data_IF_033442792045
#
_entry.id   IF_033442792045
#
_cell.length_a   1.000
_cell.length_b   1.000
_cell.length_c   1.000
_cell.angle_alpha   90.00
_cell.angle_beta   90.00
_cell.angle_gamma   90.00
#
_symmetry.space_group_name_H-M   'P 1'
#
loop_
_entity.id
_entity.type
_entity.pdbx_description
1 polymer ?
#
# COMPACT_ATOMS: atom_id res chain seq x y z
N UNK A 1 10.41 -20.80 -11.50
CA UNK A 1 11.04 -19.65 -11.78
C UNK A 1 10.91 -18.71 -10.89
N UNK A 2 11.81 -18.41 -9.31
CA UNK A 2 11.09 -17.44 -8.59
C UNK A 2 11.11 -15.99 -8.91
N UNK A 3 10.33 -15.56 -9.53
CA UNK A 3 10.29 -14.46 -9.91
C UNK A 3 9.85 -13.60 -8.28
N UNK A 4 10.17 -12.51 -7.79
CA UNK A 4 10.10 -12.12 -6.62
C UNK A 4 9.17 -10.69 -7.57
N UNK A 5 7.79 -11.15 -7.67
CA UNK A 5 6.89 -10.11 -8.21
C UNK A 5 6.69 -9.29 -7.39
N UNK A 6 6.98 -7.92 -7.41
CA UNK A 6 6.87 -6.79 -6.69
C UNK A 6 5.21 -7.29 -6.39
N UNK A 7 4.82 -6.91 -5.34
CA UNK A 7 3.46 -7.27 -4.91
C UNK A 7 2.51 -5.90 -5.52
N UNK A 8 1.18 -6.04 -6.20
CA UNK A 8 0.56 -5.31 -6.98
C UNK A 8 -0.26 -4.34 -6.02
N UNK A 9 -0.35 -3.73 -5.95
CA UNK A 9 -1.18 -2.57 -5.26
C UNK A 9 -2.62 -3.06 -4.30
N UNK A 10 -3.57 -4.16 -5.20
CA UNK A 10 -4.21 -4.78 -4.62
C UNK A 10 -4.07 -5.89 -3.82
N UNK A 11 -2.97 -6.39 -3.77
CA UNK A 11 -2.00 -7.39 -2.83
C UNK A 11 -1.60 -6.83 -1.45
N UNK A 12 -1.13 -5.60 -1.37
CA UNK A 12 -0.79 -4.56 -0.43
C UNK A 12 -2.19 -4.35 0.69
N UNK A 13 -2.84 -3.80 -0.30
CA UNK A 13 -4.38 -3.49 0.14
C UNK A 13 -5.15 -4.71 0.71
N UNK A 14 -4.90 -5.77 0.53
CA UNK A 14 -5.23 -6.56 1.27
C UNK A 14 -4.82 -7.05 1.98
N UNK A 15 -3.07 -7.21 2.25
CA UNK A 15 -2.17 -7.77 3.26
C UNK A 15 -2.56 -6.43 4.37
N UNK A 16 -2.79 -4.98 3.94
CA UNK A 16 -3.13 -3.82 5.00
C UNK A 16 -4.50 -4.38 5.89
N UNK A 17 -5.54 -4.80 4.87
CA UNK A 17 -6.84 -5.01 5.57
C UNK A 17 -6.57 -6.72 6.55
N UNK A 18 -5.64 -8.01 6.02
CA UNK A 18 -5.67 -8.45 7.36
C UNK A 18 -4.55 -7.95 8.21
N UNK A 19 -3.71 -7.18 8.16
CA UNK A 19 -3.13 -6.53 9.23
C UNK A 19 -4.60 -5.65 10.27
N UNK A 20 -4.98 -5.02 9.45
CA UNK A 20 -6.54 -4.04 10.52
C UNK A 20 -7.45 -5.06 10.87
N UNK A 21 -7.53 -5.94 10.38
CA UNK A 21 -8.57 -7.15 11.26
C UNK A 21 -7.52 -8.12 12.61
N UNK A 22 -6.40 -7.90 11.97
CA UNK A 22 -5.74 -8.47 13.16
C UNK A 22 -5.26 -7.79 14.58
N UNK A 23 -4.83 -6.46 14.25
CA UNK A 23 -5.25 -5.43 14.87
C UNK A 23 -6.59 -4.79 16.02
N UNK A 24 -7.44 -5.29 15.15
CA UNK A 24 -8.90 -5.04 15.83
C UNK A 24 -9.17 -6.01 16.99
N UNK A 25 -8.79 -7.73 16.67
CA UNK A 25 -8.64 -8.72 17.17
C UNK A 25 -7.71 -8.57 18.57
N UNK A 26 -8.27 -8.40 19.62
CA UNK A 26 -7.71 -8.00 20.95
C UNK A 26 -6.97 -9.51 21.58
N UNK A 27 -6.47 -10.47 21.21
CA UNK A 27 -5.76 -11.46 21.27
C UNK A 27 -4.43 -11.71 21.03
N UNK A 28 -4.30 -10.11 20.06
CA UNK A 28 -2.77 -10.27 19.50
C UNK A 28 -2.21 -9.74 20.62
N UNK A 29 -0.50 -10.47 20.96
CA UNK A 29 0.75 -10.21 21.72
C UNK A 29 1.12 -8.73 21.59
N UNK A 30 1.37 -8.23 22.31
CA UNK A 30 1.62 -6.42 22.11
C UNK A 30 3.23 -6.47 21.73
N UNK A 31 3.73 -7.50 21.56
CA UNK A 31 4.95 -7.96 20.13
C UNK A 31 4.31 -7.92 18.91
N UNK A 32 3.42 -8.64 18.71
CA UNK A 32 2.99 -8.64 17.32
C UNK A 32 2.21 -7.52 16.76
N UNK A 33 1.81 -6.85 18.29
CA UNK A 33 0.96 -5.33 17.72
C UNK A 33 2.00 -4.83 17.04
N UNK A 34 3.03 -4.50 17.46
CA UNK A 34 4.37 -3.27 17.39
C UNK A 34 4.86 -3.51 15.84
N UNK A 35 4.90 -5.31 15.59
CA UNK A 35 4.99 -5.37 14.61
C UNK A 35 4.09 -5.16 13.28
N UNK A 36 2.72 -5.79 13.33
CA UNK A 36 1.77 -5.81 12.47
C UNK A 36 1.45 -3.70 12.49
N UNK A 37 1.61 -2.68 13.51
CA UNK A 37 1.39 -1.33 13.59
C UNK A 37 2.49 -1.24 12.17
N UNK A 38 4.17 -1.45 12.65
CA UNK A 38 5.03 -0.79 11.72
C UNK A 38 4.63 -1.29 10.21
N UNK A 39 4.37 -2.64 9.93
CA UNK A 39 4.07 -3.46 8.78
C UNK A 39 3.20 -2.89 8.17
N UNK A 40 2.02 -2.39 8.78
CA UNK A 40 0.97 -1.70 8.22
C UNK A 40 1.14 -0.29 7.76
N UNK A 41 1.76 0.67 8.74
CA UNK A 41 2.77 2.04 8.51
C UNK A 41 3.25 2.43 7.02
N UNK A 42 3.74 1.19 7.04
CA UNK A 42 4.85 1.19 5.58
C UNK A 42 4.26 0.79 4.13
N UNK A 43 3.02 -0.32 4.54
CA UNK A 43 2.09 -0.67 3.49
C UNK A 43 1.64 0.66 3.01
N UNK A 44 0.71 1.31 3.98
CA UNK A 44 -0.18 3.08 3.87
C UNK A 44 0.81 3.49 2.94
N UNK A 45 1.97 3.52 3.29
CA UNK A 45 3.36 5.50 2.89
C UNK A 45 3.39 4.42 1.61
N UNK A 46 3.65 3.20 0.99
CA UNK A 46 4.03 2.58 -0.26
C UNK A 46 2.66 2.86 -1.08
N UNK A 47 1.01 2.58 -0.63
CA UNK A 47 0.16 2.87 -1.14
C UNK A 47 -0.31 4.73 -1.47
N UNK A 48 0.50 5.01 -1.04
CA UNK A 48 0.36 6.55 -0.93
C UNK A 48 0.97 7.19 -2.17
N UNK A 49 2.23 6.63 -2.18
CA UNK A 49 3.43 7.11 -3.17
C UNK A 49 2.96 6.50 -4.19
N UNK A 50 2.50 5.38 -4.59
CA UNK A 50 1.70 4.78 -5.70
C UNK A 50 0.97 5.84 -6.31
N UNK A 51 -0.28 6.11 -5.64
CA UNK A 51 -1.10 6.92 -5.51
C UNK A 51 -0.71 8.37 -6.09
N UNK A 52 0.12 9.03 -5.97
CA UNK A 52 0.72 9.65 -5.75
C UNK A 52 1.67 10.32 -7.57
N UNK A 53 2.29 9.01 -7.45
CA UNK A 53 2.78 8.40 -9.03
C UNK A 53 1.85 8.24 -9.74
N UNK A 54 0.88 7.74 -9.91
CA UNK A 54 -0.59 7.87 -11.06
C UNK A 54 -1.12 9.09 -11.33
N UNK A 55 -1.38 9.83 -10.37
CA UNK A 55 -1.86 10.86 -10.24
C UNK A 55 -1.06 11.97 -10.98
N UNK A 56 0.33 12.02 -11.03
CA UNK A 56 0.96 13.08 -11.21
C UNK A 56 1.42 12.62 -13.13
N UNK A 57 1.11 11.08 -13.58
CA UNK A 57 1.38 10.48 -14.43
C UNK A 57 -0.10 10.99 -15.38
N UNK A 58 -1.27 10.59 -14.44
CA UNK A 58 -2.28 11.00 -15.33
C UNK A 58 -2.60 12.55 -15.87
N UNK A 59 -2.00 13.58 -14.63
CA UNK A 59 -1.92 14.86 -14.87
C UNK A 59 -1.40 15.08 -15.92
N UNK A 60 0.21 14.42 -16.02
CA UNK A 60 0.82 14.92 -17.53
C UNK A 60 0.42 14.49 -18.69
N UNK A 61 -0.66 13.06 -19.15
CA UNK A 61 -0.66 12.69 -19.99
C UNK A 61 -2.23 13.81 -20.19
N UNK A 62 -3.11 14.58 -19.08
CA UNK A 62 -3.76 14.97 -19.89
C UNK A 62 -3.59 16.82 -20.43
N UNK A 63 -2.36 17.35 -19.60
CA UNK A 63 -1.42 18.10 -20.05
C UNK A 63 -0.91 17.88 -21.71
N UNK A 64 -0.90 16.96 -22.08
CA UNK A 64 0.22 16.90 -23.40
C UNK A 64 -1.18 16.36 -24.41
N UNK A 65 -2.37 16.31 -24.18
CA UNK A 65 -3.40 16.19 -25.28
C UNK A 65 -3.99 17.20 -24.66
N UNK A 66 -4.12 18.39 -24.19
CA UNK A 66 -4.63 19.89 -24.04
C UNK A 66 -3.29 21.00 -24.63
N UNK A 67 -2.63 20.03 -25.30
CA UNK A 67 -1.60 20.58 -26.18
C UNK A 67 -0.84 21.76 -25.85
N UNK A 68 -0.32 22.34 -25.07
CA UNK A 68 0.72 23.10 -24.16
C UNK A 68 2.01 21.99 -25.24
#
# INVERSE_FOLDING_TARGET
MSGAEEQTYEQKVAKLDEILTRLDNSETPIDKLAEDVKEGARLIKELDKKLKQVETEVLDAFKELDGE
#
